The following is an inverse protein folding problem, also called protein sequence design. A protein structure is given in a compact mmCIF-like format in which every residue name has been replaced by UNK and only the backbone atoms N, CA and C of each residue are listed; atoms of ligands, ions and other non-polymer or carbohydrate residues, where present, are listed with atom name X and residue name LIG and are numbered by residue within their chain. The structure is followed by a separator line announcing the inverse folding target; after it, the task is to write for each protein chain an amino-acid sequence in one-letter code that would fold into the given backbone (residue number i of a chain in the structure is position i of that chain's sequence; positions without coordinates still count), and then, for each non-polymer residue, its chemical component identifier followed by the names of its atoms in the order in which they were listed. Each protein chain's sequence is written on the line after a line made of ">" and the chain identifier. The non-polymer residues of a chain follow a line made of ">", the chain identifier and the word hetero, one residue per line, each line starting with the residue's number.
data_IF_622049424932
#
_entry.id   IF_622049424932
#
_cell.length_a   1.000
_cell.length_b   1.000
_cell.length_c   1.000
_cell.angle_alpha   90.00
_cell.angle_beta   90.00
_cell.angle_gamma   90.00
#
_symmetry.space_group_name_H-M   'P 1'
#
loop_
_entity.id
_entity.type
_entity.pdbx_description
1 polymer ?
#
# COMPACT_ATOMS: atom_id res chain seq x y z
N UNK A 1 17.70 -14.79 20.04
CA UNK A 1 16.58 -14.51 20.58
C UNK A 1 16.97 -13.05 21.46
N UNK A 2 18.50 -12.80 22.11
CA UNK A 2 18.74 -10.54 23.18
C UNK A 2 18.33 -9.99 21.97
N UNK A 3 19.13 -10.27 20.98
CA UNK A 3 19.21 -9.30 19.91
C UNK A 3 18.25 -8.55 19.38
N UNK A 4 17.55 -9.50 19.18
CA UNK A 4 15.87 -8.93 18.71
C UNK A 4 15.01 -8.24 19.97
N UNK A 5 14.68 -8.73 20.88
CA UNK A 5 14.29 -8.29 22.19
C UNK A 5 14.96 -6.98 22.35
N UNK A 6 16.11 -6.67 22.14
CA UNK A 6 16.97 -5.31 22.74
C UNK A 6 16.72 -4.06 21.42
N UNK A 7 16.81 -4.73 20.48
CA UNK A 7 16.12 -4.63 18.92
C UNK A 7 14.63 -3.46 19.48
N UNK A 8 13.84 -4.44 19.88
CA UNK A 8 12.79 -3.72 20.07
C UNK A 8 12.21 -3.23 21.27
N UNK A 9 12.90 -3.33 22.16
CA UNK A 9 12.69 -2.30 23.19
C UNK A 9 13.61 -0.76 23.21
N UNK A 10 15.02 -0.87 21.94
CA UNK A 10 15.50 0.30 21.51
C UNK A 10 14.30 0.81 20.33
N UNK A 11 13.88 0.62 20.05
CA UNK A 11 12.61 1.37 19.15
C UNK A 11 11.61 2.02 20.22
N UNK A 12 11.42 1.35 20.86
CA UNK A 12 10.54 1.66 21.69
C UNK A 12 10.59 3.25 22.46
N UNK A 13 11.47 3.02 22.68
CA UNK A 13 12.60 4.07 23.75
C UNK A 13 12.54 5.34 22.33
N UNK A 14 12.97 5.17 21.07
CA UNK A 14 13.33 6.18 20.30
C UNK A 14 11.82 6.49 19.97
N UNK A 15 11.03 6.08 19.78
CA UNK A 15 9.94 6.09 19.59
C UNK A 15 9.12 7.26 20.89
N UNK A 16 9.56 6.60 21.84
CA UNK A 16 8.62 7.83 22.85
C UNK A 16 9.84 9.23 23.08
N UNK A 17 10.93 9.40 22.54
CA UNK A 17 11.60 10.31 22.84
C UNK A 17 11.22 11.21 21.59
N UNK A 18 11.22 10.83 20.48
CA UNK A 18 10.59 11.39 19.45
C UNK A 18 9.15 11.94 19.52
N UNK A 19 8.40 10.91 20.20
CA UNK A 19 6.91 11.34 20.43
C UNK A 19 6.84 12.92 21.81
N UNK A 20 8.25 12.68 22.56
CA UNK A 20 8.51 13.59 23.16
C UNK A 20 8.64 14.86 23.18
N UNK A 21 9.81 14.62 22.29
CA UNK A 21 10.62 16.15 21.40
C UNK A 21 9.14 16.55 20.37
N UNK A 22 8.05 15.85 19.73
CA UNK A 22 7.01 16.05 19.20
C UNK A 22 6.35 16.89 19.87
N UNK A 23 5.78 16.71 20.83
CA UNK A 23 5.09 17.18 21.81
C UNK A 23 5.33 18.46 22.80
N UNK A 24 6.35 18.73 23.01
CA UNK A 24 7.21 19.69 23.19
C UNK A 24 7.67 20.81 22.14
N UNK A 25 7.70 20.48 21.08
CA UNK A 25 7.61 21.56 19.88
C UNK A 25 6.35 21.82 19.57
N UNK A 26 5.37 20.94 19.53
CA UNK A 26 3.69 21.10 19.66
C UNK A 26 3.14 22.32 20.83
N UNK A 27 3.93 22.45 22.14
CA UNK A 27 2.96 23.10 23.30
C UNK A 27 4.03 24.92 23.12
N UNK A 28 5.22 23.99 22.41
CA UNK A 28 6.56 25.84 22.11
C UNK A 28 5.69 26.69 21.13
N UNK A 29 4.63 26.19 20.31
CA UNK A 29 4.29 26.98 18.79
C UNK A 29 5.74 26.78 17.98
N UNK A 30 6.56 26.11 18.07
CA UNK A 30 7.08 25.41 17.05
C UNK A 30 6.23 24.71 16.06
N UNK A 31 6.52 25.25 14.55
CA UNK A 31 5.68 24.68 13.59
C UNK A 31 6.12 23.19 13.70
N UNK A 32 4.17 22.22 13.31
CA UNK A 32 4.92 20.97 12.92
C UNK A 32 5.32 20.47 12.33
N UNK A 33 6.46 19.72 12.37
CA UNK A 33 7.30 18.75 11.47
C UNK A 33 5.88 18.12 10.16
N UNK A 34 6.44 18.07 8.98
CA UNK A 34 5.61 17.56 7.84
C UNK A 34 5.29 16.17 8.32
N UNK A 35 4.07 16.00 8.37
CA UNK A 35 3.46 14.35 8.25
C UNK A 35 4.30 14.17 7.18
N UNK A 36 4.78 12.82 7.41
CA UNK A 36 5.24 11.98 6.20
C UNK A 36 4.58 10.41 6.02
N UNK A 37 3.62 10.63 4.66
CA UNK A 37 2.83 9.81 4.66
C UNK A 37 3.04 8.63 3.51
N UNK A 38 3.29 7.57 3.68
CA UNK A 38 3.83 6.41 2.61
C UNK A 38 2.46 6.11 2.13
N UNK A 39 2.40 6.43 0.36
CA UNK A 39 1.20 5.88 -0.41
C UNK A 39 1.96 4.78 -1.34
N UNK A 40 0.76 3.81 -1.44
CA UNK A 40 1.34 3.14 -2.80
C UNK A 40 0.76 3.94 -4.18
N UNK A 41 1.40 3.96 -5.11
CA UNK A 41 1.21 4.53 -6.45
C UNK A 41 -0.04 4.73 -7.07
N UNK A 42 -1.09 3.74 -6.83
CA UNK A 42 -2.55 3.06 -7.43
C UNK A 42 -3.35 4.43 -6.55
N UNK A 43 -3.12 5.06 -5.00
CA UNK A 43 -3.55 5.76 -4.57
C UNK A 43 -3.54 6.96 -4.32
N UNK A 44 -2.39 7.54 -5.47
CA UNK A 44 -2.17 8.56 -5.67
C UNK A 44 -3.01 9.65 -6.50
N UNK A 45 -3.31 9.42 -7.31
CA UNK A 45 -4.28 10.16 -8.08
C UNK A 45 -5.79 10.55 -7.23
N UNK A 46 -6.73 9.38 -6.59
CA UNK A 46 -7.83 9.60 -5.91
C UNK A 46 -7.27 10.04 -4.28
N UNK A 47 -6.67 8.72 -3.77
CA UNK A 47 -6.68 9.28 -2.43
C UNK A 47 -5.62 10.43 -1.58
N UNK A 48 -4.40 10.46 -2.36
CA UNK A 48 -3.84 11.21 -1.71
C UNK A 48 -4.87 12.87 -1.48
N UNK A 49 -5.59 13.31 -2.71
CA UNK A 49 -6.06 14.80 -2.68
C UNK A 49 -7.02 14.64 -1.84
N UNK A 50 -8.00 13.38 -1.30
CA UNK A 50 -8.53 13.14 -0.09
C UNK A 50 -8.45 13.30 1.24
N UNK A 51 -7.09 12.98 0.97
CA UNK A 51 -6.28 12.81 2.86
C UNK A 51 -6.12 14.26 2.53
N UNK A 52 -5.31 15.09 1.87
CA UNK A 52 -4.62 16.40 2.00
C UNK A 52 -6.29 17.14 2.28
N UNK A 53 -7.63 17.38 1.78
CA UNK A 53 -8.12 17.92 2.00
C UNK A 53 -9.32 17.76 3.41
N UNK A 54 -9.04 16.13 3.51
CA UNK A 54 -10.13 15.77 4.94
C UNK A 54 -8.92 16.14 5.76
N UNK A 55 -7.70 16.12 6.39
CA UNK A 55 -6.44 16.88 6.70
C UNK A 55 -6.15 18.10 7.14
N UNK A 56 -6.56 18.78 5.85
CA UNK A 56 -5.99 20.46 5.81
C UNK A 56 -7.65 21.35 6.33
N UNK A 57 -8.90 20.26 6.81
CA UNK A 57 -9.83 20.82 7.29
C UNK A 57 -10.12 20.71 8.63
N UNK A 58 -9.24 19.92 9.06
CA UNK A 58 -9.04 19.58 10.81
C UNK A 58 -7.81 20.24 11.24
N UNK A 59 -6.89 19.99 10.27
CA UNK A 59 -5.78 20.84 10.95
C UNK A 59 -4.88 21.42 9.73
N UNK A 60 -5.29 22.88 9.74
CA UNK A 60 -4.89 23.79 8.67
C UNK A 60 -3.23 24.44 8.57
N UNK A 61 -2.71 23.76 9.74
CA UNK A 61 -1.32 23.81 9.70
C UNK A 61 -0.44 22.85 9.44
N UNK A 62 -1.04 21.90 9.50
CA UNK A 62 -0.27 20.64 8.73
C UNK A 62 0.52 20.59 7.62
N UNK A 63 1.64 20.71 7.73
CA UNK A 63 2.30 19.89 6.43
C UNK A 63 2.43 18.48 6.22
N UNK A 64 2.33 17.96 5.18
CA UNK A 64 2.29 16.48 4.49
C UNK A 64 3.37 16.25 3.56
N UNK A 65 3.51 15.52 3.59
CA UNK A 65 4.80 14.66 2.82
C UNK A 65 4.66 13.22 2.44
N UNK A 66 4.51 13.39 0.79
CA UNK A 66 3.72 12.02 0.36
C UNK A 66 5.24 11.12 0.01
N UNK A 67 5.40 10.04 0.37
CA UNK A 67 6.71 9.27 -0.59
C UNK A 67 5.98 7.85 -0.56
N UNK A 68 6.20 7.79 -2.14
CA UNK A 68 5.27 6.70 -2.84
C UNK A 68 6.22 5.96 -3.15
N UNK A 69 6.18 4.18 -2.81
CA UNK A 69 6.44 3.33 -3.40
C UNK A 69 5.62 1.71 -2.89
N UNK A 70 6.60 0.89 -3.12
CA UNK A 70 5.69 -0.58 -3.04
C UNK A 70 5.43 -0.93 -1.74
N UNK A 71 4.28 -1.91 -1.33
CA UNK A 71 3.96 -2.05 0.26
C UNK A 71 5.52 -2.22 0.87
N UNK A 72 6.00 -3.64 0.25
CA UNK A 72 7.46 -3.55 0.90
C UNK A 72 7.95 -2.57 1.24
N UNK A 73 8.65 -1.72 0.53
CA UNK A 73 9.71 -0.28 0.83
C UNK A 73 8.56 0.64 1.55
N UNK A 74 7.47 0.67 1.62
CA UNK A 74 6.35 1.25 2.97
C UNK A 74 7.10 1.13 4.44
N UNK A 75 6.64 -0.60 4.27
CA UNK A 75 7.03 -0.87 5.66
C UNK A 75 8.51 -1.22 6.02
N UNK A 76 9.26 -1.12 5.31
CA UNK A 76 10.54 -0.74 5.68
C UNK A 76 10.65 0.40 6.17
N UNK A 77 10.42 1.69 5.61
CA UNK A 77 10.39 3.19 5.97
C UNK A 77 9.15 3.00 6.71
N UNK A 78 8.56 2.67 7.55
CA UNK A 78 7.56 2.97 8.38
C UNK A 78 8.79 2.21 9.67
N UNK A 79 9.15 1.29 9.30
CA UNK A 79 10.31 0.27 10.49
C UNK A 79 10.93 1.10 11.09
N UNK A 80 11.62 1.79 9.84
CA UNK A 80 12.97 2.81 10.14
C UNK A 80 12.37 3.78 10.72
N UNK A 81 11.32 4.33 10.92
CA UNK A 81 11.01 5.77 10.95
C UNK A 81 10.98 6.64 9.86
N UNK A 82 11.18 6.62 8.61
CA UNK A 82 11.76 7.71 7.58
C UNK A 82 10.59 7.81 7.07
N UNK A 83 8.93 7.56 7.42
CA UNK A 83 7.46 7.74 7.08
C UNK A 83 6.59 7.56 8.69
N UNK A 84 5.86 8.39 8.72
CA UNK A 84 5.22 8.43 10.29
C UNK A 84 3.93 7.15 10.02
N UNK A 85 3.24 6.89 8.54
CA UNK A 85 2.57 6.49 8.03
C UNK A 85 2.41 6.41 7.13
N UNK A 86 1.51 4.79 6.60
CA UNK A 86 1.44 4.21 5.60
C UNK A 86 -0.02 4.10 4.89
N UNK A 87 -0.48 4.11 3.58
CA UNK A 87 -1.41 3.65 3.15
C UNK A 87 -1.09 2.55 2.05
N UNK A 88 -0.96 1.40 2.71
CA UNK A 88 -0.79 0.26 1.86
C UNK A 88 -2.22 -0.74 1.33
N UNK A 89 -2.04 -1.68 0.61
CA UNK A 89 -2.52 -2.94 0.64
C UNK A 89 -2.23 -4.00 1.59
N UNK A 90 -3.21 -4.91 2.42
CA UNK A 90 -3.08 -5.70 3.05
C UNK A 90 -2.01 -7.00 2.92
N UNK A 91 -0.81 -6.94 3.16
CA UNK A 91 -0.04 -7.84 2.81
C UNK A 91 -0.25 -8.85 3.90
N UNK A 92 0.47 -9.96 3.60
CA UNK A 92 0.34 -11.65 3.86
C UNK A 92 1.48 -11.48 5.01
N UNK A 93 2.49 -11.17 5.08
CA UNK A 93 3.54 -10.93 5.58
C UNK A 93 3.99 -10.51 6.37
N UNK A 94 3.45 -8.95 7.25
CA UNK A 94 3.85 -8.20 8.23
C UNK A 94 3.05 -8.80 9.75
N UNK A 95 4.34 -8.09 10.00
CA UNK A 95 4.62 -8.35 11.33
C UNK A 95 3.29 -7.49 12.51
N UNK A 96 1.98 -8.12 12.76
CA UNK A 96 1.64 -7.06 13.40
C UNK A 96 1.71 -6.84 14.76
N UNK A 97 2.68 -7.11 14.93
CA UNK A 97 2.97 -6.86 16.73
C UNK A 97 4.32 -5.30 16.50
N UNK A 98 4.35 -4.68 15.18
CA UNK A 98 5.41 -4.02 15.05
C UNK A 98 4.34 -2.65 14.51
N UNK A 99 3.07 -3.27 13.78
CA UNK A 99 2.07 -1.48 12.91
C UNK A 99 0.86 -2.00 14.27
N UNK A 100 0.37 -0.88 14.46
CA UNK A 100 -0.63 -0.51 14.26
C UNK A 100 -1.95 -0.67 12.52
N UNK A 101 -2.71 -1.13 12.84
CA UNK A 101 -3.20 -1.16 11.53
C UNK A 101 -4.73 -0.81 10.96
N UNK A 102 -5.15 -0.50 10.60
CA UNK A 102 -6.76 0.04 9.96
C UNK A 102 -7.01 -0.49 8.64
N UNK A 103 -8.40 -1.16 8.75
CA UNK A 103 -8.59 -1.51 7.15
C UNK A 103 -9.72 -0.32 6.83
N UNK A 104 -9.00 0.27 5.58
CA UNK A 104 -9.88 2.00 5.92
C UNK A 104 -10.73 1.39 4.23
N UNK A 105 -10.31 0.44 3.29
CA UNK A 105 -11.64 0.10 2.39
C UNK A 105 -10.77 -1.51 1.65
N UNK A 106 -11.74 -1.71 1.11
CA UNK A 106 -11.63 -3.20 0.69
C UNK A 106 -11.98 -2.51 -1.08
N UNK A 107 -10.99 -3.34 -2.16
CA UNK A 107 -11.25 -2.90 -3.47
C UNK A 107 -11.54 -4.19 -4.38
N UNK A 108 -11.86 -4.28 -5.31
CA UNK A 108 -12.13 -5.68 -6.31
C UNK A 108 -10.94 -5.70 -7.06
N UNK A 109 -10.89 -6.72 -7.41
CA UNK A 109 -9.41 -7.09 -8.83
C UNK A 109 -10.97 -7.15 -10.06
N UNK A 110 -10.54 -6.22 -10.93
CA UNK A 110 -11.26 -6.37 -12.48
C UNK A 110 -10.31 -6.83 -13.04
N UNK A 111 -10.71 -8.32 -14.03
CA UNK A 111 -9.92 -7.85 -15.56
C UNK A 111 -10.39 -6.90 -16.59
N UNK A 112 -9.13 -6.39 -17.03
CA UNK A 112 -9.65 -5.45 -17.83
C UNK A 112 -9.42 -6.20 -19.56
N UNK A 113 -10.62 -6.06 -20.34
CA UNK A 113 -10.93 -6.96 -21.53
C UNK A 113 -10.98 -5.63 -22.70
N UNK A 114 -10.84 -5.45 -23.98
CA UNK A 114 -11.20 -4.91 -25.36
C UNK A 114 -12.54 -4.92 -24.95
N UNK A 115 -13.12 -3.39 -25.59
CA UNK A 115 -14.47 -3.59 -25.70
C UNK A 115 -15.35 -4.70 -26.37
N UNK A 116 -14.95 -4.98 -27.88
CA UNK A 116 -15.33 -5.91 -28.40
C UNK A 116 -15.31 -7.19 -27.44
N UNK A 117 -14.82 -7.55 -26.57
CA UNK A 117 -14.78 -8.90 -25.92
C UNK A 117 -15.56 -9.27 -24.54
N UNK A 118 -16.21 -7.53 -24.43
CA UNK A 118 -16.52 -7.37 -22.89
C UNK A 118 -18.05 -8.05 -23.20
N UNK A 119 -18.76 -7.96 -24.25
CA UNK A 119 -20.17 -8.81 -24.35
C UNK A 119 -20.21 -10.79 -24.51
N UNK A 120 -19.17 -10.67 -24.10
CA UNK A 120 -18.94 -12.35 -24.28
C UNK A 120 -18.46 -12.80 -23.08
N UNK A 121 -18.46 -11.70 -21.78
CA UNK A 121 -17.60 -12.24 -20.66
C UNK A 121 -19.25 -11.94 -19.79
N UNK A 122 -19.54 -13.22 -19.06
CA UNK A 122 -20.46 -12.33 -18.07
C UNK A 122 -19.89 -11.95 -16.61
N UNK A 123 -20.07 -11.04 -15.63
CA UNK A 123 -19.67 -10.95 -14.74
C UNK A 123 -20.49 -11.83 -13.31
N UNK A 124 -19.11 -12.46 -12.72
CA UNK A 124 -18.18 -12.41 -12.50
C UNK A 124 -17.60 -13.25 -13.66
N UNK A 125 -16.36 -13.13 -13.83
CA UNK A 125 -15.44 -13.43 -15.02
C UNK A 125 -15.51 -15.11 -14.60
N UNK A 126 -15.45 -15.96 -15.59
CA UNK A 126 -15.02 -17.34 -15.54
C UNK A 126 -13.38 -17.91 -16.07
N UNK A 127 -12.75 -17.20 -15.09
CA UNK A 127 -11.28 -17.22 -15.88
C UNK A 127 -10.90 -19.11 -16.94
N UNK A 128 -11.84 -20.02 -16.30
CA UNK A 128 -10.99 -21.34 -17.23
C UNK A 128 -11.98 -21.28 -18.90
N UNK A 129 -12.56 -20.02 -19.00
CA UNK A 129 -12.76 -19.81 -20.77
C UNK A 129 -11.48 -18.91 -21.47
N UNK A 130 -10.62 -18.60 -20.43
CA UNK A 130 -9.86 -17.68 -21.21
C UNK A 130 -8.70 -18.14 -21.12
N UNK A 131 -8.04 -19.26 -21.00
CA UNK A 131 -6.51 -20.40 -20.83
C UNK A 131 -6.20 -20.16 -22.09
N UNK A 132 -6.96 -19.92 -23.16
CA UNK A 132 -6.15 -19.59 -24.76
C UNK A 132 -5.77 -18.24 -25.07
N UNK A 133 -6.26 -17.54 -23.87
CA UNK A 133 -5.70 -16.00 -23.92
C UNK A 133 -4.44 -15.80 -23.61
N UNK A 134 -3.86 -14.19 -24.14
CA UNK A 134 -2.73 -13.85 -23.63
C UNK A 134 -2.71 -12.90 -22.61
N UNK A 135 -2.11 -12.71 -21.28
CA UNK A 135 -2.34 -11.58 -20.26
C UNK A 135 -1.63 -10.73 -20.49
N UNK A 136 -1.65 -9.34 -19.73
CA UNK A 136 -0.70 -8.75 -19.37
C UNK A 136 -1.29 -8.23 -17.78
N UNK A 137 0.24 -8.84 -16.78
CA UNK A 137 0.01 -8.54 -15.50
C UNK A 137 1.55 -7.46 -14.84
N UNK A 138 0.89 -7.08 -13.64
CA UNK A 138 1.78 -6.26 -13.05
C UNK A 138 2.44 -7.00 -12.18
N UNK A 139 4.19 -7.08 -12.41
CA UNK A 139 5.04 -7.83 -11.55
C UNK A 139 4.84 -7.79 -10.22
N UNK A 140 5.66 -9.27 -9.26
CA UNK A 140 5.45 -9.67 -8.48
C UNK A 140 5.87 -8.75 -7.06
N UNK A 141 6.38 -7.77 -7.51
CA UNK A 141 6.26 -6.47 -6.10
C UNK A 141 4.93 -5.90 -6.06
N UNK A 142 3.80 -5.90 -7.07
CA UNK A 142 2.40 -5.59 -6.70
C UNK A 142 1.35 -6.12 -5.88
N UNK A 143 0.87 -5.45 -5.06
CA UNK A 143 -0.04 -6.73 -4.19
C UNK A 143 -1.43 -7.15 -5.00
N UNK A 144 -1.59 -6.56 -6.26
CA UNK A 144 -2.23 -7.17 -7.01
C UNK A 144 -1.83 -8.64 -7.64
N UNK A 145 -0.48 -8.99 -7.62
CA UNK A 145 -0.04 -10.28 -8.07
C UNK A 145 -0.77 -11.40 -7.18
N UNK A 146 -0.93 -11.55 -6.16
CA UNK A 146 -1.03 -12.00 -5.42
C UNK A 146 -2.21 -12.49 -5.82
N UNK A 147 -3.16 -11.56 -5.53
CA UNK A 147 -4.95 -11.86 -6.38
C UNK A 147 -5.12 -12.53 -7.49
N UNK A 148 -4.19 -12.13 -8.83
CA UNK A 148 -3.82 -12.60 -10.28
C UNK A 148 -3.67 -14.06 -9.86
N UNK A 149 -2.39 -14.23 -8.90
CA UNK A 149 -1.63 -15.93 -8.95
C UNK A 149 -2.76 -16.82 -8.35
N UNK A 150 -3.25 -16.09 -7.55
CA UNK A 150 -4.22 -17.13 -6.65
C UNK A 150 -6.04 -17.39 -7.62
N UNK A 151 -6.44 -16.12 -8.05
CA UNK A 151 -7.17 -16.33 -9.29
C UNK A 151 -7.18 -17.37 -10.33
N UNK A 152 -5.87 -17.46 -11.12
CA UNK A 152 -5.32 -18.52 -12.18
C UNK A 152 -4.95 -19.81 -11.07
N UNK A 153 -4.62 -19.83 -10.36
CA UNK A 153 -4.70 -21.15 -9.55
C UNK A 153 -5.80 -21.86 -8.99
N UNK A 154 -7.27 -21.15 -8.65
CA UNK A 154 -8.62 -21.77 -8.68
C UNK A 154 -8.78 -21.60 -10.03
N UNK A 155 -8.99 -21.00 -10.81
CA UNK A 155 -9.11 -21.88 -12.55
C UNK A 155 -8.68 -23.13 -13.03
N UNK A 156 -7.58 -23.32 -12.18
CA UNK A 156 -6.74 -24.63 -12.67
C UNK A 156 -5.96 -24.59 -13.55
N UNK A 157 -5.53 -23.32 -14.02
CA UNK A 157 -4.43 -23.39 -15.08
C UNK A 157 -3.34 -22.32 -14.53
N UNK A 158 -2.45 -22.03 -15.72
CA UNK A 158 -1.27 -21.06 -15.44
C UNK A 158 -1.32 -20.05 -16.63
N UNK A 159 -1.34 -18.79 -16.80
CA UNK A 159 -1.48 -17.81 -17.37
C UNK A 159 -0.60 -17.76 -18.28
N UNK A 160 -0.80 -17.62 -19.89
CA UNK A 160 0.10 -16.93 -20.99
C UNK A 160 0.29 -15.77 -20.62
N UNK A 161 1.51 -15.04 -19.94
CA UNK A 161 1.82 -13.65 -19.79
C UNK A 161 2.49 -12.81 -20.77
N UNK A 162 2.13 -12.66 -22.15
CA UNK A 162 2.64 -11.91 -23.01
C UNK A 162 3.43 -10.92 -22.34
N UNK A 163 3.17 -10.29 -21.46
CA UNK A 163 3.89 -8.75 -21.02
C UNK A 163 3.56 -8.73 -19.77
N UNK A 164 4.69 -8.30 -18.88
CA UNK A 164 4.92 -7.86 -17.75
C UNK A 164 5.12 -6.01 -17.46
N UNK A 165 4.16 -6.01 -16.52
CA UNK A 165 4.60 -4.46 -16.43
C UNK A 165 5.03 -4.16 -14.75
N UNK A 166 5.66 -3.53 -14.86
CA UNK A 166 6.57 -2.30 -13.86
C UNK A 166 6.09 -1.76 -12.94
N UNK A 167 5.53 -1.00 -13.68
CA UNK A 167 4.63 0.14 -12.83
C UNK A 167 3.08 0.07 -13.09
N UNK A 168 2.24 0.88 -12.62
CA UNK A 168 0.56 1.29 -13.18
C UNK A 168 0.40 2.38 -13.92
N UNK A 169 1.74 2.82 -14.73
CA UNK A 169 1.80 3.91 -15.75
C UNK A 169 2.37 3.64 -17.32
N UNK A 170 2.99 2.30 -16.87
CA UNK A 170 3.31 1.35 -18.18
C UNK A 170 2.03 1.10 -19.42
#
# INVERSE_FOLDING_TARGET
>A
PGAWVMQKQAREVINAMERCIYLTREASGYHSPALRLGLLYSLVLKTAPQIVQGLKKRRPELSIEFIMNSNKKLLEALNEGNIDAALISTPDEYNSNLFETWTIFSDSIYLAVPVQDADTLQTPVDLSRLQSKKFIALSEGFATWRGFQQAFRIAGFEPDIAVRVHDIFS
#
